data_IF_178503565736
#
_entry.id   IF_178503565736
#
_cell.length_a   1.000
_cell.length_b   1.000
_cell.length_c   1.000
_cell.angle_alpha   90.00
_cell.angle_beta   90.00
_cell.angle_gamma   90.00
#
_symmetry.space_group_name_H-M   'P 1'
#
loop_
_entity.id
_entity.type
_entity.pdbx_description
1 polymer ?
#
# COMPACT_ATOMS: atom_id res chain seq x y z
N UNK A 1 0.18 18.82 -3.77
CA UNK A 1 0.65 17.88 -4.72
C UNK A 1 -0.19 16.49 -5.32
N UNK A 2 -0.82 16.43 -6.45
CA UNK A 2 -0.83 15.02 -6.53
C UNK A 2 0.00 14.21 -7.53
N UNK A 3 0.21 13.06 -6.45
CA UNK A 3 1.16 11.85 -7.49
C UNK A 3 0.31 10.94 -8.63
N UNK A 4 1.00 10.86 -9.97
CA UNK A 4 1.06 9.99 -10.58
C UNK A 4 1.72 8.51 -10.70
N UNK A 5 1.17 7.55 -9.62
CA UNK A 5 2.44 6.67 -9.99
C UNK A 5 2.39 5.53 -10.42
N UNK A 6 1.06 5.55 -11.13
CA UNK A 6 0.54 4.05 -12.38
C UNK A 6 -0.41 4.35 -13.24
N UNK A 7 -0.06 3.71 -14.11
CA UNK A 7 -1.61 4.11 -14.98
C UNK A 7 -2.43 3.03 -14.99
N UNK A 8 -3.62 3.05 -14.52
CA UNK A 8 -4.83 1.90 -14.35
C UNK A 8 -5.81 1.96 -15.46
N UNK A 9 -4.80 2.34 -16.80
CA UNK A 9 -5.12 2.57 -17.84
C UNK A 9 -4.75 1.91 -19.15
N UNK A 10 -5.32 0.47 -18.83
CA UNK A 10 -5.13 -0.71 -20.29
C UNK A 10 -6.09 0.31 -21.54
N UNK A 11 -5.30 0.19 -22.59
CA UNK A 11 -6.12 1.46 -23.21
C UNK A 11 -7.47 0.58 -23.97
N UNK A 12 -7.62 -0.29 -23.53
CA UNK A 12 -9.26 -1.13 -23.70
C UNK A 12 -10.09 -0.71 -22.96
N UNK A 13 -10.09 -0.19 -21.44
CA UNK A 13 -11.23 -0.27 -20.02
C UNK A 13 -11.02 0.81 -19.82
N UNK A 14 -12.09 2.10 -20.56
CA UNK A 14 -12.70 3.16 -20.20
C UNK A 14 -13.78 3.33 -18.66
N UNK A 15 -13.90 2.34 -18.57
CA UNK A 15 -15.28 1.79 -17.59
C UNK A 15 -14.77 1.68 -16.32
N UNK A 16 -14.00 1.93 -15.62
CA UNK A 16 -13.91 1.35 -14.39
C UNK A 16 -12.19 1.13 -13.57
N UNK A 17 -12.43 2.80 -13.67
CA UNK A 17 -10.96 3.42 -12.94
C UNK A 17 -11.41 3.85 -11.21
N UNK A 18 -10.94 2.86 -10.54
CA UNK A 18 -11.38 2.50 -9.51
C UNK A 18 -9.55 2.71 -8.61
N UNK A 19 -9.61 4.11 -7.79
CA UNK A 19 -8.09 4.34 -7.08
C UNK A 19 -7.76 5.57 -6.88
N UNK A 20 -6.40 6.36 -5.62
CA UNK A 20 -6.62 7.55 -5.84
C UNK A 20 -6.01 8.39 -7.22
N UNK A 21 -5.20 7.36 -7.72
CA UNK A 21 -4.45 7.75 -9.20
C UNK A 21 -5.27 7.59 -10.34
N UNK A 22 -6.63 7.74 -10.33
CA UNK A 22 -7.69 7.85 -11.48
C UNK A 22 -7.59 9.20 -11.72
N UNK A 23 -7.73 9.54 -12.92
CA UNK A 23 -8.07 10.64 -13.94
C UNK A 23 -9.29 12.10 -12.91
N UNK A 24 -9.99 10.62 -12.56
CA UNK A 24 -11.10 11.61 -11.93
C UNK A 24 -10.91 12.17 -10.31
N UNK A 25 -9.87 11.19 -9.62
CA UNK A 25 -9.43 11.83 -8.42
C UNK A 25 -8.34 12.59 -8.53
N UNK A 26 -7.64 12.83 -9.65
CA UNK A 26 -6.57 13.97 -9.70
C UNK A 26 -6.69 15.48 -10.20
N UNK A 27 -8.32 14.99 -10.91
CA UNK A 27 -9.12 16.32 -11.02
C UNK A 27 -9.67 16.77 -10.17
N UNK A 28 -10.65 15.70 -9.31
CA UNK A 28 -11.35 16.53 -8.01
C UNK A 28 -10.43 16.97 -7.41
N UNK A 29 -8.86 17.01 -6.70
CA UNK A 29 -8.08 16.98 -6.02
C UNK A 29 -7.51 18.34 -6.80
N UNK A 30 -7.36 18.67 -7.75
CA UNK A 30 -7.06 19.65 -8.51
C UNK A 30 -8.56 20.79 -8.12
N UNK A 31 -9.83 20.54 -8.47
CA UNK A 31 -11.02 21.81 -8.20
C UNK A 31 -10.74 22.02 -7.02
N UNK A 32 -10.75 20.87 -5.40
CA UNK A 32 -10.55 21.06 -4.44
C UNK A 32 -9.13 22.46 -3.92
N UNK A 33 -8.20 22.35 -4.57
CA UNK A 33 -7.14 23.00 -4.16
C UNK A 33 -7.80 24.54 -4.66
N UNK A 34 -7.75 24.35 -6.22
CA UNK A 34 -8.70 25.80 -6.64
C UNK A 34 -9.41 26.68 -6.22
N UNK A 35 -10.27 25.77 -5.37
CA UNK A 35 -11.85 26.29 -4.39
C UNK A 35 -11.01 27.45 -2.86
N UNK A 36 -9.75 26.30 -2.92
CA UNK A 36 -9.23 26.57 -1.47
C UNK A 36 -8.10 27.60 -1.66
N UNK A 37 -8.18 28.37 -3.18
CA UNK A 37 -6.94 28.99 -3.62
C UNK A 37 -5.66 28.74 -3.16
N UNK A 38 -5.22 27.34 -3.63
CA UNK A 38 -4.17 26.56 -3.40
C UNK A 38 -3.27 26.37 -5.35
N UNK A 39 -2.25 26.48 -5.00
CA UNK A 39 -1.65 26.17 -6.52
C UNK A 39 -1.83 24.19 -6.48
N UNK A 40 -1.81 24.19 -7.43
CA UNK A 40 -1.88 22.52 -7.61
C UNK A 40 -0.73 21.61 -8.69
N UNK A 41 0.22 20.91 -8.11
CA UNK A 41 0.94 20.31 -9.19
C UNK A 41 0.65 19.09 -9.41
N UNK A 42 0.84 18.28 -10.43
CA UNK A 42 0.65 16.56 -10.96
C UNK A 42 2.16 16.37 -10.99
N UNK A 43 2.65 15.24 -10.18
CA UNK A 43 4.16 14.93 -10.65
C UNK A 43 4.05 13.40 -11.12
N UNK A 44 4.54 13.06 -11.86
CA UNK A 44 5.06 11.72 -12.30
C UNK A 44 6.00 11.26 -12.08
N UNK A 45 5.64 9.88 -10.71
CA UNK A 45 6.39 8.89 -10.17
C UNK A 45 6.17 7.56 -10.67
N UNK A 46 5.48 7.42 -11.78
CA UNK A 46 5.26 6.20 -12.86
C UNK A 46 6.32 4.87 -12.96
N UNK A 47 7.47 5.65 -13.16
CA UNK A 47 9.10 5.33 -13.25
C UNK A 47 9.64 4.72 -12.47
N UNK A 48 9.57 5.01 -11.30
CA UNK A 48 9.99 5.45 -9.84
C UNK A 48 9.05 4.37 -8.87
N UNK A 49 8.20 4.10 -9.05
CA UNK A 49 7.48 3.64 -8.31
C UNK A 49 7.11 1.68 -8.81
N UNK A 50 7.42 2.02 -10.58
CA UNK A 50 7.03 0.51 -10.84
C UNK A 50 8.50 0.24 -10.33
N UNK A 51 9.81 0.91 -10.71
CA UNK A 51 10.77 0.11 -10.17
C UNK A 51 10.91 -0.34 -8.53
N UNK A 52 11.02 0.80 -7.68
CA UNK A 52 10.57 0.59 -6.27
C UNK A 52 9.70 -0.19 -5.26
N UNK A 53 8.24 -0.22 -5.98
CA UNK A 53 7.12 -1.00 -5.58
C UNK A 53 6.88 -2.23 -6.51
N UNK A 54 6.16 -1.73 -7.59
CA UNK A 54 5.40 -2.66 -7.95
C UNK A 54 6.57 -4.39 -9.08
N UNK A 55 8.33 -3.82 -8.81
CA UNK A 55 8.96 -4.56 -8.83
C UNK A 55 9.39 -5.25 -7.92
N UNK A 56 9.35 -4.90 -6.52
CA UNK A 56 9.60 -5.44 -4.97
C UNK A 56 8.53 -6.56 -4.89
N UNK A 57 7.24 -6.15 -5.43
CA UNK A 57 5.96 -6.79 -4.84
C UNK A 57 6.22 -7.79 -5.50
N UNK A 58 6.28 -8.15 -6.98
CA UNK A 58 6.87 -9.38 -7.83
C UNK A 58 7.59 -10.15 -6.98
N UNK A 59 8.71 -9.22 -6.59
CA UNK A 59 9.80 -10.34 -6.54
C UNK A 59 9.99 -10.92 -4.82
N UNK A 60 8.84 -10.34 -4.19
CA UNK A 60 8.92 -11.05 -3.16
C UNK A 60 7.75 -11.92 -3.19
N UNK A 61 6.40 -11.77 -3.88
CA UNK A 61 5.53 -13.15 -3.90
C UNK A 61 6.57 -14.17 -4.91
N UNK A 62 7.40 -13.68 -5.77
CA UNK A 62 7.69 -14.62 -6.95
C UNK A 62 8.99 -15.69 -5.48
N UNK A 63 9.55 -14.84 -4.77
CA UNK A 63 10.57 -15.55 -3.66
C UNK A 63 9.39 -16.46 -2.35
N UNK A 64 7.85 -16.50 -2.36
CA UNK A 64 7.43 -17.08 -1.34
C UNK A 64 7.53 -16.02 -0.39
N UNK A 65 7.31 -14.92 -0.28
CA UNK A 65 7.34 -14.04 0.41
C UNK A 65 6.49 -12.90 0.28
N UNK A 66 5.54 -12.45 1.45
CA UNK A 66 4.65 -11.64 1.37
C UNK A 66 4.92 -9.98 1.56
N UNK A 67 4.51 -9.26 0.46
CA UNK A 67 5.31 -7.52 0.58
C UNK A 67 4.32 -6.78 1.13
N UNK A 68 4.43 -5.84 1.61
CA UNK A 68 4.24 -4.75 2.06
C UNK A 68 4.18 -3.34 1.29
N UNK A 69 3.62 -3.08 -0.28
CA UNK A 69 3.74 -1.56 -1.17
C UNK A 69 3.51 -1.19 -0.91
N UNK A 70 2.63 -0.65 0.58
CA UNK A 70 2.78 1.05 0.71
C UNK A 70 3.23 1.21 1.64
N UNK A 71 4.24 0.12 2.52
CA UNK A 71 5.46 0.57 3.30
C UNK A 71 6.56 1.43 2.09
N UNK A 72 6.76 0.72 1.00
CA UNK A 72 8.18 0.84 0.26
C UNK A 72 7.59 2.23 -0.30
N UNK A 73 6.32 2.50 -0.98
CA UNK A 73 5.47 3.91 -1.31
C UNK A 73 5.92 4.82 -0.88
N UNK A 74 5.05 4.73 1.11
CA UNK A 74 5.97 5.77 1.78
C UNK A 74 7.26 6.10 1.53
N UNK A 75 8.33 5.21 1.93
CA UNK A 75 9.56 5.33 2.48
C UNK A 75 10.17 6.01 0.92
N UNK A 76 9.81 5.67 -0.16
CA UNK A 76 10.42 5.89 -1.64
C UNK A 76 9.81 7.04 -2.50
N UNK A 77 8.43 6.93 -2.20
CA UNK A 77 7.94 7.67 -3.29
C UNK A 77 7.48 9.16 -2.77
N UNK A 78 6.63 8.94 -1.10
CA UNK A 78 6.02 9.93 -0.55
C UNK A 78 7.29 10.62 0.33
N UNK A 79 8.19 10.16 0.97
CA UNK A 79 9.24 10.64 1.71
C UNK A 79 10.67 10.59 1.17
N UNK A 80 10.60 10.21 -0.34
CA UNK A 80 11.96 9.84 -0.84
C UNK A 80 11.46 11.04 -2.35
N UNK A 81 10.59 11.26 -3.07
CA UNK A 81 10.85 11.90 -3.94
C UNK A 81 9.97 13.11 -3.52
N UNK A 82 8.79 12.75 -3.03
CA UNK A 82 8.36 14.25 -2.12
C UNK A 82 9.05 15.39 -1.72
N UNK A 83 9.90 15.00 -0.49
CA UNK A 83 10.62 15.16 0.08
C UNK A 83 11.63 16.37 -0.71
N UNK A 84 12.25 15.66 -2.14
CA UNK A 84 12.82 16.23 -3.06
C UNK A 84 12.27 17.42 -3.74
N UNK A 85 10.38 17.47 -4.39
CA UNK A 85 9.76 17.83 -4.61
C UNK A 85 9.47 19.58 -3.66
N UNK A 86 9.21 18.94 -2.32
CA UNK A 86 9.54 20.03 -1.75
C UNK A 86 10.69 20.99 -1.37
N UNK A 87 11.54 20.61 -1.33
CA UNK A 87 12.77 21.66 -1.52
C UNK A 87 13.14 21.91 -3.03
N UNK A 88 12.35 21.82 -4.17
CA UNK A 88 12.25 22.58 -5.24
C UNK A 88 11.01 23.44 -5.11
N UNK A 89 9.93 23.30 -4.67
CA UNK A 89 9.12 24.33 -3.99
C UNK A 89 9.57 25.17 -3.06
N UNK A 90 10.35 24.80 -2.56
CA UNK A 90 10.93 26.21 -1.06
C UNK A 90 10.14 25.82 -0.10
N UNK A 91 9.80 24.16 0.52
CA UNK A 91 8.77 24.31 1.22
C UNK A 91 9.68 23.74 2.55
N UNK A 92 9.61 23.99 3.17
CA UNK A 92 10.62 23.46 4.53
C UNK A 92 10.00 21.87 5.27
N UNK A 93 8.35 21.92 4.83
CA UNK A 93 7.65 20.29 5.42
C UNK A 93 6.56 20.34 4.70
N UNK A 94 6.40 19.04 4.61
CA UNK A 94 5.66 17.81 4.03
C UNK A 94 4.41 17.65 4.77
N UNK A 95 3.06 17.89 4.42
CA UNK A 95 2.06 17.49 5.48
C UNK A 95 1.17 16.06 4.31
N UNK A 96 0.52 15.45 4.80
CA UNK A 96 0.07 14.34 4.58
C UNK A 96 -1.19 13.63 5.19
N UNK A 97 -1.94 12.87 4.99
CA UNK A 97 -3.34 12.42 5.63
C UNK A 97 -3.26 11.29 6.30
N UNK A 98 -2.11 11.37 6.99
CA UNK A 98 -1.79 9.45 7.59
C UNK A 98 -2.18 10.10 8.89
N UNK A 99 -3.36 8.66 9.49
CA UNK A 99 -3.09 8.63 11.12
C UNK A 99 -1.65 8.26 11.47
N UNK A 100 -1.02 9.29 12.03
CA UNK A 100 -0.13 9.02 12.74
C UNK A 100 0.30 10.39 13.56
N UNK A 101 0.96 10.20 14.22
CA UNK A 101 1.73 11.71 14.90
C UNK A 101 3.20 11.33 14.85
N UNK A 102 3.64 12.54 15.88
CA UNK A 102 5.37 13.17 15.69
C UNK A 102 4.98 13.53 17.13
N UNK A 103 6.34 12.71 17.90
CA UNK A 103 6.64 13.22 19.58
C UNK A 103 7.93 13.02 19.50
N UNK A 104 8.26 14.66 20.19
CA UNK A 104 9.76 14.69 20.43
C UNK A 104 10.18 14.38 21.83
N UNK A 105 11.13 13.84 21.62
CA UNK A 105 11.45 13.21 23.30
C UNK A 105 13.02 13.17 23.13
N UNK A 106 13.88 13.65 24.60
CA UNK A 106 15.04 13.95 24.64
C UNK A 106 15.92 14.77 23.14
N UNK A 107 15.31 15.46 22.20
CA UNK A 107 15.71 15.84 21.28
C UNK A 107 15.73 15.21 19.91
N UNK A 108 15.27 13.76 20.28
CA UNK A 108 14.86 13.13 18.84
C UNK A 108 13.32 12.92 18.78
N UNK A 109 13.19 12.93 17.21
CA UNK A 109 11.99 12.89 16.86
C UNK A 109 11.47 11.40 16.75
N UNK A 110 10.39 10.86 16.96
CA UNK A 110 9.78 9.80 17.18
C UNK A 110 8.53 9.54 16.29
N UNK A 111 8.17 8.81 15.32
CA UNK A 111 6.91 8.12 14.55
C UNK A 111 5.89 7.94 16.27
N UNK A 112 4.94 8.42 16.35
CA UNK A 112 3.80 7.71 17.41
C UNK A 112 2.00 7.59 17.02
N UNK A 113 1.57 6.49 17.30
CA UNK A 113 0.35 6.20 17.34
C UNK A 113 -0.82 7.37 17.66
N UNK A 114 -1.44 7.20 15.98
CA UNK A 114 -2.61 8.08 16.02
C UNK A 114 -3.67 8.34 16.97
N UNK A 115 -4.12 9.31 17.27
CA UNK A 115 -5.19 9.01 18.82
C UNK A 115 -6.33 8.05 17.93
N UNK A 116 -6.80 8.01 16.96
CA UNK A 116 -7.73 6.89 16.33
C UNK A 116 -6.85 5.81 15.91
N UNK A 117 -7.30 4.99 17.14
CA UNK A 117 -6.43 3.47 17.12
C UNK A 117 -6.82 2.38 16.24
N UNK A 118 -8.37 2.80 15.08
CA UNK A 118 -8.78 1.77 14.48
C UNK A 118 -8.15 2.53 13.16
N UNK A 119 -7.99 3.48 13.01
CA UNK A 119 -6.59 4.35 11.49
C UNK A 119 -5.95 4.39 11.43
N UNK A 120 -5.09 4.21 12.48
CA UNK A 120 -3.68 4.25 13.02
C UNK A 120 -2.78 3.26 11.23
N UNK A 121 -1.53 4.36 11.50
CA UNK A 121 -1.25 3.71 9.83
C UNK A 121 0.19 4.04 10.47
N UNK A 122 0.58 4.09 11.57
CA UNK A 122 2.33 4.18 11.94
C UNK A 122 3.13 2.48 11.43
N UNK A 123 1.90 1.91 11.21
CA UNK A 123 2.49 0.11 10.34
C UNK A 123 3.08 0.30 9.30
N UNK A 124 2.78 1.63 8.43
CA UNK A 124 3.08 1.58 7.23
C UNK A 124 4.06 2.83 6.89
N UNK A 125 4.74 3.32 8.24
CA UNK A 125 5.78 4.07 8.46
C UNK A 125 6.73 4.14 8.99
N UNK A 126 7.33 2.99 9.37
CA UNK A 126 8.33 2.45 10.26
C UNK A 126 9.67 2.78 8.99
N UNK A 127 9.78 2.75 7.93
CA UNK A 127 11.36 3.02 7.34
C UNK A 127 11.36 4.48 7.52
N UNK A 128 10.10 5.72 7.84
CA UNK A 128 10.85 6.90 7.97
C UNK A 128 11.93 7.19 8.74
N UNK A 129 12.92 7.68 8.44
CA UNK A 129 13.88 8.44 9.42
C UNK A 129 13.63 9.50 10.38
N UNK A 130 14.20 9.91 11.11
CA UNK A 130 14.37 11.51 12.10
C UNK A 130 14.36 12.46 11.28
N UNK A 131 15.25 12.19 10.11
CA UNK A 131 15.17 13.50 9.33
C UNK A 131 14.45 13.75 8.66
N UNK A 132 13.81 12.34 8.04
CA UNK A 132 12.02 12.86 7.04
C UNK A 132 10.84 13.28 8.36
N UNK A 133 11.10 12.74 9.56
CA UNK A 133 9.83 12.75 10.49
C UNK A 133 10.06 14.67 11.00
N UNK A 134 11.35 14.84 11.06
CA UNK A 134 11.25 16.46 11.42
C UNK A 134 10.90 16.96 10.33
N UNK A 135 10.60 17.32 9.28
CA UNK A 135 10.31 17.74 7.63
C UNK A 135 8.69 17.09 7.58
N UNK A 136 8.06 16.67 8.48
CA UNK A 136 6.29 16.14 8.03
C UNK A 136 5.64 16.54 8.93
N UNK A 137 4.17 17.00 8.74
CA UNK A 137 3.29 17.12 9.35
C UNK A 137 1.75 15.69 9.17
N UNK A 138 1.48 15.42 10.15
CA UNK A 138 0.34 14.66 10.44
C UNK A 138 -0.85 15.08 10.86
N UNK A 139 -1.44 16.39 10.18
CA UNK A 139 -2.66 16.87 10.37
C UNK A 139 -4.26 16.35 10.91
N UNK A 140 -4.28 15.01 10.84
CA UNK A 140 -5.08 13.91 11.26
C UNK A 140 -4.73 13.02 12.57
N UNK A 141 -3.20 13.05 13.03
CA UNK A 141 -2.61 12.20 13.76
C UNK A 141 -3.76 12.55 15.30
N UNK A 142 -4.41 13.73 15.59
CA UNK A 142 -5.11 13.66 16.45
C UNK A 142 -6.52 13.78 16.61
N UNK A 143 -7.21 13.43 15.49
CA UNK A 143 -8.36 13.36 14.96
C UNK A 143 -8.70 11.98 14.82
N UNK A 144 -10.25 12.00 15.13
CA UNK A 144 -11.04 10.38 15.01
C UNK A 144 -11.32 10.61 13.14
N UNK A 145 -11.42 9.47 12.35
CA UNK A 145 -11.92 9.30 11.37
C UNK A 145 -13.49 10.47 11.33
N UNK A 146 -14.49 10.15 12.36
CA UNK A 146 -15.13 10.41 12.30
C UNK A 146 -15.55 12.49 12.44
N UNK A 147 -14.69 12.57 13.19
CA UNK A 147 -13.90 14.09 13.19
C UNK A 147 -13.89 14.66 12.16
N UNK A 148 -12.62 14.13 11.03
CA UNK A 148 -12.39 14.54 10.10
C UNK A 148 -13.36 14.57 8.94
N UNK A 149 -14.75 13.65 8.97
CA UNK A 149 -15.47 13.58 8.11
C UNK A 149 -16.77 14.72 8.74
N UNK A 150 -16.65 15.00 10.06
CA UNK A 150 -17.54 16.30 10.33
C UNK A 150 -16.63 17.61 9.61
N UNK A 151 -15.41 17.95 10.10
CA UNK A 151 -15.02 19.35 9.15
C UNK A 151 -15.02 18.96 7.91
N UNK A 152 -14.93 17.89 7.18
CA UNK A 152 -15.00 18.16 5.76
C UNK A 152 -16.59 18.52 5.36
N UNK A 153 -17.49 17.77 6.09
CA UNK A 153 -18.92 18.59 6.35
C UNK A 153 -19.39 19.80 6.39
N UNK A 154 -19.12 20.50 7.59
CA UNK A 154 -18.81 21.74 8.10
C UNK A 154 -18.17 22.99 6.65
N UNK A 155 -17.16 22.00 5.88
CA UNK A 155 -16.79 23.03 5.00
C UNK A 155 -17.22 22.71 3.65
N UNK A 156 -18.35 21.95 3.89
CA UNK A 156 -19.07 21.95 2.41
C UNK A 156 -18.81 20.19 1.38
N UNK A 157 -17.50 20.21 2.22
CA UNK A 157 -17.18 18.84 1.07
C UNK A 157 -17.74 17.46 1.41
N UNK A 158 -19.18 18.06 1.14
CA UNK A 158 -20.18 16.51 1.56
C UNK A 158 -19.59 15.32 0.72
N UNK A 159 -19.47 15.50 -0.20
CA UNK A 159 -18.69 14.48 -1.36
C UNK A 159 -17.88 13.35 -0.52
N UNK A 160 -16.71 14.33 -0.77
CA UNK A 160 -15.49 13.77 0.08
C UNK A 160 -15.50 13.30 1.55
N UNK A 161 -16.75 13.75 2.54
CA UNK A 161 -17.06 13.20 4.03
C UNK A 161 -17.67 11.97 3.59
N UNK A 162 -18.49 11.28 2.34
CA UNK A 162 -19.07 10.08 2.37
C UNK A 162 -18.33 9.35 1.70
N UNK A 163 -16.98 9.36 0.80
CA UNK A 163 -16.46 9.10 0.24
C UNK A 163 -15.56 7.44 1.12
N UNK A 164 -16.02 6.12 0.47
CA UNK A 164 -15.35 5.24 0.70
C UNK A 164 -13.77 5.27 0.76
N UNK A 165 -13.65 4.23 1.63
CA UNK A 165 -11.95 4.25 2.07
C UNK A 165 -11.62 3.15 0.72
N UNK A 166 -10.44 3.49 0.28
CA UNK A 166 -9.91 2.17 -0.58
C UNK A 166 -9.01 1.42 0.75
N UNK A 167 -9.33 0.07 1.24
CA UNK A 167 -8.43 -0.77 1.88
C UNK A 167 -7.47 -1.76 1.05
N UNK A 168 -7.46 -1.33 -0.43
CA UNK A 168 -7.20 -2.58 -1.51
C UNK A 168 -5.86 -1.70 -1.46
N UNK A 169 -4.50 -2.36 -2.24
CA UNK A 169 -3.22 -2.34 -3.28
C UNK A 169 -3.59 -1.52 -4.31
N UNK A 170 -3.88 -0.15 -4.16
CA UNK A 170 -3.42 1.08 -4.95
C UNK A 170 -3.78 0.04 -6.79
N UNK A 171 -2.69 -0.39 -7.12
CA UNK A 171 -2.38 -1.17 -8.43
C UNK A 171 -2.86 -1.81 -8.54
N UNK A 172 -3.37 -2.77 -7.97
CA UNK A 172 -3.87 -4.23 -8.29
C UNK A 172 -5.68 -3.75 -8.16
N UNK A 173 -5.99 -3.84 -9.55
CA UNK A 173 -7.35 -3.95 -9.99
C UNK A 173 -8.51 -5.22 -9.12
N UNK A 174 -9.43 -4.62 -8.58
CA UNK A 174 -10.50 -5.73 -8.07
C UNK A 174 -9.70 -6.69 -7.04
N UNK A 175 -8.69 -6.19 -6.50
CA UNK A 175 -8.17 -6.96 -5.50
C UNK A 175 -7.87 -8.38 -5.68
N UNK A 176 -7.66 -8.75 -6.97
CA UNK A 176 -6.42 -10.01 -7.41
C UNK A 176 -5.39 -9.86 -7.59
N UNK A 177 -4.30 -9.98 -6.73
CA UNK A 177 -3.22 -9.71 -6.45
C UNK A 177 -2.69 -10.72 -7.59
N UNK A 178 -3.29 -12.37 -7.96
CA UNK A 178 -2.71 -13.22 -8.46
C UNK A 178 -2.75 -13.14 -9.95
N UNK A 179 -4.16 -12.67 -10.66
CA UNK A 179 -4.47 -12.01 -12.03
C UNK A 179 -3.49 -10.97 -12.26
N UNK A 180 -2.93 -9.89 -11.18
CA UNK A 180 -2.01 -9.05 -11.55
C UNK A 180 -0.54 -9.78 -11.76
N UNK A 181 0.02 -10.85 -11.06
CA UNK A 181 1.34 -11.57 -11.00
C UNK A 181 1.22 -12.68 -12.25
N UNK A 182 0.06 -13.27 -12.54
CA UNK A 182 -0.16 -13.99 -13.89
C UNK A 182 0.23 -12.80 -15.39
N UNK A 183 0.00 -11.90 -15.38
CA UNK A 183 0.09 -10.88 -16.25
C UNK A 183 1.16 -10.31 -16.35
N UNK A 184 1.84 -10.22 -15.32
CA UNK A 184 3.25 -9.72 -14.98
C UNK A 184 4.52 -10.31 -14.80
N UNK A 185 4.37 -11.48 -14.59
CA UNK A 185 5.40 -12.05 -14.55
C UNK A 185 5.52 -13.24 -15.64
N UNK A 186 6.78 -13.31 -16.69
CA UNK A 186 6.81 -13.83 -17.37
C UNK A 186 7.14 -15.28 -17.05
N UNK A 187 7.29 -15.96 -18.21
CA UNK A 187 6.74 -17.82 -17.51
C UNK A 187 6.32 -17.98 -16.43
N UNK A 188 4.58 -17.16 -16.21
CA UNK A 188 4.42 -17.59 -14.43
C UNK A 188 3.34 -19.05 -14.29
N UNK A 189 2.93 -19.28 -15.31
CA UNK A 189 2.88 -20.68 -15.48
C UNK A 189 3.81 -21.96 -15.19
N UNK A 190 4.90 -21.86 -15.74
CA UNK A 190 6.25 -22.46 -15.52
C UNK A 190 6.69 -22.41 -14.03
N UNK A 191 6.34 -20.79 -13.34
CA UNK A 191 7.27 -20.83 -12.21
C UNK A 191 6.45 -20.99 -11.17
N UNK A 192 5.28 -20.72 -11.18
CA UNK A 192 3.86 -21.05 -10.62
C UNK A 192 2.96 -22.57 -10.68
N UNK A 193 3.43 -23.27 -10.26
CA UNK A 193 2.93 -24.44 -10.48
C UNK A 193 2.33 -25.15 -9.37
N UNK A 194 1.41 -26.17 -9.52
CA UNK A 194 1.15 -27.29 -8.42
C UNK A 194 2.58 -27.80 -7.42
N UNK A 195 2.47 -27.86 -5.81
CA UNK A 195 3.39 -27.88 -5.09
C UNK A 195 2.11 -29.15 -4.14
N UNK A 196 3.11 -29.10 -3.41
CA UNK A 196 3.17 -30.18 -1.76
C UNK A 196 2.94 -29.20 -0.48
N UNK A 197 1.96 -29.11 0.11
CA UNK A 197 1.69 -29.19 1.77
C UNK A 197 2.51 -29.97 2.29
N UNK A 198 3.63 -29.39 3.20
CA UNK A 198 4.34 -30.93 3.95
C UNK A 198 4.00 -30.44 5.33
N UNK A 199 4.64 -31.36 6.61
CA UNK A 199 4.56 -31.23 7.41
C UNK A 199 5.55 -30.26 8.00
N UNK A 200 6.16 -30.15 9.38
CA UNK A 200 7.18 -30.06 10.06
C UNK A 200 8.57 -31.02 9.99
N UNK A 201 8.10 -32.08 9.51
CA UNK A 201 9.06 -33.21 9.84
C UNK A 201 8.95 -33.79 8.01
N UNK A 202 8.60 -32.77 7.09
CA UNK A 202 8.73 -32.99 5.61
C UNK A 202 7.20 -34.11 4.97
N UNK A 203 6.51 -34.35 5.85
CA UNK A 203 5.72 -35.72 5.13
C UNK A 203 4.60 -34.65 4.54
N UNK A 204 4.14 -35.39 3.07
CA UNK A 204 3.65 -34.51 2.20
C UNK A 204 2.14 -34.91 3.05
N UNK A 205 1.59 -33.77 3.30
CA UNK A 205 -0.21 -34.02 3.85
C UNK A 205 -1.07 -33.27 2.44
N UNK A 206 -0.70 -33.11 1.44
CA UNK A 206 -1.58 -32.94 0.20
C UNK A 206 -1.00 -32.12 -0.96
N UNK A 207 -2.09 -31.11 -1.70
CA UNK A 207 -1.06 -30.43 -2.70
C UNK A 207 -2.06 -29.05 -2.82
N UNK A 208 -0.79 -28.36 -3.71
CA UNK A 208 -1.33 -26.61 -3.42
C UNK A 208 -1.40 -26.31 -4.85
N UNK A 209 -2.05 -25.57 -5.56
CA UNK A 209 -2.22 -24.41 -6.89
C UNK A 209 -0.77 -24.04 -7.30
N UNK A 210 -0.49 -23.78 -6.40
CA UNK A 210 0.93 -22.73 -6.53
C UNK A 210 1.45 -22.17 -4.92
N UNK A 211 2.80 -22.11 -4.68
CA UNK A 211 3.32 -20.78 -3.53
C UNK A 211 2.92 -19.98 -3.43
N UNK A 212 2.38 -18.79 -4.41
CA UNK A 212 2.30 -17.43 -4.38
C UNK A 212 0.82 -17.30 -3.84
N UNK A 213 0.10 -18.13 -3.46
CA UNK A 213 -0.92 -18.07 -2.90
C UNK A 213 -1.10 -18.01 -1.87
N UNK A 214 0.27 -18.28 -0.89
CA UNK A 214 -0.08 -18.53 0.59
C UNK A 214 0.65 -17.02 1.44
N UNK A 215 0.46 -16.81 2.42
CA UNK A 215 1.25 -15.79 3.31
C UNK A 215 1.56 -16.80 4.77
N UNK A 216 2.78 -16.87 5.46
CA UNK A 216 2.76 -17.32 6.78
C UNK A 216 1.85 -16.74 7.60
N UNK A 217 1.43 -17.68 8.19
CA UNK A 217 0.60 -17.45 9.53
C UNK A 217 -0.88 -17.79 8.77
N UNK A 218 -1.06 -17.62 7.99
CA UNK A 218 -2.73 -17.86 6.79
C UNK A 218 -2.84 -19.51 7.46
N UNK A 219 -4.25 -18.96 7.79
CA UNK A 219 -5.10 -20.34 8.34
C UNK A 219 -6.04 -21.24 7.52
N UNK A 220 -7.18 -19.87 6.79
CA UNK A 220 -8.27 -20.06 6.07
C UNK A 220 -7.51 -19.88 4.37
N UNK A 221 -8.26 -20.78 3.81
CA UNK A 221 -8.32 -20.96 2.34
C UNK A 221 -7.26 -22.24 1.94
N UNK A 222 -6.55 -22.92 3.29
CA UNK A 222 -5.70 -23.59 2.23
C UNK A 222 -5.87 -24.98 1.78
N UNK A 223 -7.08 -25.27 1.66
CA UNK A 223 -7.79 -26.29 0.52
C UNK A 223 -7.58 -27.64 1.19
N UNK A 224 -7.16 -27.55 2.40
CA UNK A 224 -6.64 -28.97 2.89
C UNK A 224 -7.43 -29.53 4.52
N UNK A 225 -7.99 -30.81 4.57
CA UNK A 225 -8.54 -30.99 5.88
C UNK A 225 -7.87 -31.87 6.86
N UNK A 226 -7.12 -31.00 7.73
CA UNK A 226 -6.21 -32.21 8.98
C UNK A 226 -6.67 -32.43 10.02
N UNK A 227 -8.35 -32.40 9.90
CA UNK A 227 -8.98 -32.41 11.68
C UNK A 227 -8.84 -31.33 12.69
N UNK A 228 -7.77 -30.93 12.26
CA UNK A 228 -7.44 -29.69 13.59
C UNK A 228 -7.02 -28.50 12.47
N UNK A 229 -6.81 -27.44 13.57
CA UNK A 229 -6.38 -25.71 12.88
C UNK A 229 -5.03 -26.05 12.67
N UNK A 230 -4.65 -25.54 11.39
CA UNK A 230 -3.14 -25.61 10.88
C UNK A 230 -3.40 -23.86 10.15
N UNK A 231 -1.35 -23.75 10.28
CA UNK A 231 -1.53 -22.53 10.14
C UNK A 231 -0.43 -22.65 8.77
N UNK A 232 0.20 -22.08 8.14
CA UNK A 232 1.50 -22.08 7.05
C UNK A 232 2.84 -21.11 7.87
N UNK A 233 3.74 -21.90 7.61
CA UNK A 233 4.58 -22.02 8.87
C UNK A 233 5.99 -21.38 8.13
N UNK A 234 6.02 -21.85 7.01
CA UNK A 234 7.20 -21.68 6.22
C UNK A 234 6.63 -21.74 4.16
N UNK A 235 7.14 -20.87 3.49
CA UNK A 235 7.41 -20.91 2.02
C UNK A 235 8.50 -21.30 1.31
N UNK A 236 8.85 -22.37 0.76
CA UNK A 236 9.32 -22.40 0.00
C UNK A 236 9.23 -22.28 -1.60
N UNK A 237 9.97 -21.52 -2.24
CA UNK A 237 10.00 -21.05 -3.72
C UNK A 237 10.92 -21.95 -4.51
N UNK A 238 11.78 -22.48 -4.08
CA UNK A 238 12.60 -23.32 -4.96
C UNK A 238 12.23 -25.11 -4.64
N UNK A 239 11.65 -25.51 -4.13
CA UNK A 239 10.92 -27.08 -3.83
C UNK A 239 9.73 -26.91 -4.03
N UNK A 240 8.89 -25.70 -4.05
CA UNK A 240 7.30 -25.05 -4.59
C UNK A 240 6.93 -25.87 -2.83
N UNK A 241 7.13 -26.08 -1.86
CA UNK A 241 6.34 -26.66 -0.45
C UNK A 241 6.12 -25.40 0.19
N UNK A 242 4.68 -25.61 0.69
CA UNK A 242 4.71 -24.96 2.05
C UNK A 242 3.75 -26.01 3.22
N UNK A 243 4.81 -25.21 4.65
CA UNK A 243 4.52 -26.26 5.46
C UNK A 243 3.39 -25.62 6.38
#
# INVERSE_FOLDING_TARGET
>A
VTFRTFDSIKESCLAKEKGCCSIESIMEAKHNAQKMGFEHHIVDFRDTFKQCVIRNFIDEYMSGRTPNPCVLCNSHIKWGELVRVADEFQCDYIATGHYARIEERDGHVYLAQAADTKKDQTYFLWMLTEEQLRRTMFPLGDLTKDQVRDIARQHGYIKLAEKRESQEICFIPDNDYRAFLRANVPDYNERVRAGEYVDAHGNVLGRHEGFVNYTIGQRKGLGIALGQPAYVTHIDAVTNRVT
#
